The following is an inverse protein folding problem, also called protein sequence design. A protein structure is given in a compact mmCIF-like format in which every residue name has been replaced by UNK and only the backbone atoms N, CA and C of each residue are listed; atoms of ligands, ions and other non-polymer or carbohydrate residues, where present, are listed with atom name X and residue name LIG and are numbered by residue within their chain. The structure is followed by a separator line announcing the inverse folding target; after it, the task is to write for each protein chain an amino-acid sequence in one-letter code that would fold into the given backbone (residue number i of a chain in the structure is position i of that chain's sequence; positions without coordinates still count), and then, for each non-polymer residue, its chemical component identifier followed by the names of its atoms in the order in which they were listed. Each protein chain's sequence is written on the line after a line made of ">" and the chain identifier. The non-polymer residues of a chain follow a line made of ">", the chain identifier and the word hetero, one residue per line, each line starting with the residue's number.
data_IF_829900564307
#
_entry.id   IF_829900564307
#
_cell.length_a   1.000
_cell.length_b   1.000
_cell.length_c   1.000
_cell.angle_alpha   90.00
_cell.angle_beta   90.00
_cell.angle_gamma   90.00
#
_symmetry.space_group_name_H-M   'P 1'
#
loop_
_entity.id
_entity.type
_entity.pdbx_description
1 polymer ?
#
# COMPACT_ATOMS: atom_id res chain seq x y z
N UNK A 1 -18.21 -3.41 46.08
CA UNK A 1 -19.51 -3.67 45.20
C UNK A 1 -19.70 -4.12 44.38
N UNK A 2 -19.39 -5.34 43.86
CA UNK A 2 -19.20 -5.65 42.57
C UNK A 2 -20.95 -5.85 41.54
N UNK A 3 -21.17 -5.42 40.56
CA UNK A 3 -21.84 -5.41 39.41
C UNK A 3 -21.94 -6.97 39.36
N UNK A 4 -22.54 -8.03 39.35
CA UNK A 4 -22.30 -9.24 38.78
C UNK A 4 -22.93 -9.12 37.09
N UNK A 5 -22.08 -9.90 35.81
CA UNK A 5 -22.54 -9.71 34.53
C UNK A 5 -23.66 -10.94 34.70
N UNK A 6 -24.76 -10.58 34.34
CA UNK A 6 -25.66 -11.71 34.57
C UNK A 6 -25.37 -12.35 32.83
N UNK A 7 -25.25 -13.29 33.05
CA UNK A 7 -25.14 -14.22 31.76
C UNK A 7 -26.57 -13.88 30.77
N UNK A 8 -26.23 -13.56 29.71
CA UNK A 8 -26.89 -13.10 28.90
C UNK A 8 -27.28 -14.75 28.03
N UNK A 9 -28.28 -15.75 28.83
CA UNK A 9 -28.47 -17.18 28.41
C UNK A 9 -29.22 -16.65 26.98
N UNK A 10 -28.79 -16.99 25.54
CA UNK A 10 -29.55 -17.32 24.17
C UNK A 10 -31.14 -17.76 24.37
N UNK A 11 -32.13 -16.56 25.01
CA UNK A 11 -33.41 -17.12 24.78
C UNK A 11 -33.83 -16.57 23.16
N UNK A 12 -34.90 -17.49 22.38
CA UNK A 12 -35.36 -17.52 21.57
C UNK A 12 -36.50 -16.35 21.16
N UNK A 13 -36.24 -15.50 21.61
CA UNK A 13 -37.60 -14.30 22.09
C UNK A 13 -37.00 -12.84 21.44
N UNK A 14 -37.84 -11.90 20.91
CA UNK A 14 -37.38 -10.67 20.33
C UNK A 14 -36.55 -10.01 21.92
N UNK A 15 -35.45 -9.27 21.28
CA UNK A 15 -35.12 -8.09 22.30
C UNK A 15 -35.96 -7.19 22.92
N UNK A 16 -36.22 -6.89 24.08
CA UNK A 16 -36.77 -5.72 24.63
C UNK A 16 -36.16 -4.76 24.31
N UNK A 17 -36.98 -3.44 24.15
CA UNK A 17 -35.98 -1.47 24.71
C UNK A 17 -35.04 -2.16 25.58
N UNK A 18 -35.43 -2.38 26.11
CA UNK A 18 -34.14 -2.36 27.77
C UNK A 18 -33.11 -3.04 27.63
N UNK A 19 -32.73 -4.15 26.82
CA UNK A 19 -31.73 -5.00 26.21
C UNK A 19 -31.28 -4.89 25.44
N UNK A 20 -31.97 -4.41 24.83
CA UNK A 20 -31.36 -3.36 23.20
C UNK A 20 -30.51 -2.33 23.70
N UNK A 21 -30.84 -1.55 24.61
CA UNK A 21 -30.12 -0.09 24.88
C UNK A 21 -28.97 -0.96 25.29
N UNK A 22 -28.90 -1.75 26.54
CA UNK A 22 -27.43 -2.41 27.16
C UNK A 22 -26.84 -3.22 26.51
N UNK A 23 -27.26 -3.80 25.36
CA UNK A 23 -26.24 -4.53 24.64
C UNK A 23 -25.47 -3.48 23.33
N UNK A 24 -26.24 -2.38 23.32
CA UNK A 24 -25.79 -1.61 22.23
C UNK A 24 -24.66 -0.42 23.55
N UNK A 25 -24.86 0.27 24.63
CA UNK A 25 -24.07 0.72 24.85
C UNK A 25 -22.53 -0.62 25.89
N UNK A 26 -22.66 -1.97 25.27
CA UNK A 26 -21.81 -3.04 25.88
C UNK A 26 -20.70 -2.80 24.09
N UNK A 27 -22.01 -2.91 23.14
CA UNK A 27 -21.15 -2.56 21.94
C UNK A 27 -20.21 -1.42 22.09
N UNK A 28 -20.85 -0.16 22.41
CA UNK A 28 -20.08 0.73 22.14
C UNK A 28 -18.90 1.33 23.20
N UNK A 29 -19.03 0.13 24.81
CA UNK A 29 -18.09 0.29 25.33
C UNK A 29 -16.63 -0.50 24.92
N UNK A 30 -17.48 -1.58 24.06
CA UNK A 30 -15.94 -3.00 23.21
C UNK A 30 -15.63 -2.04 22.25
N UNK A 31 -16.07 -1.57 21.48
CA UNK A 31 -15.94 -0.35 20.36
C UNK A 31 -14.79 0.54 20.83
N UNK A 32 -15.52 1.53 21.83
CA UNK A 32 -14.38 2.34 22.82
C UNK A 32 -13.34 1.51 22.88
N UNK A 33 -13.35 0.66 23.00
CA UNK A 33 -11.56 -0.03 24.22
C UNK A 33 -10.68 0.04 22.66
N UNK A 34 -11.43 -0.99 22.17
CA UNK A 34 -10.84 -1.87 21.07
C UNK A 34 -10.33 -0.47 19.79
N UNK A 35 -10.85 0.84 20.05
CA UNK A 35 -10.25 1.65 19.24
C UNK A 35 -9.43 2.20 19.59
N UNK A 36 -9.39 2.50 21.11
CA UNK A 36 -8.34 3.02 22.13
C UNK A 36 -7.18 2.34 22.07
N UNK A 37 -7.48 0.69 21.95
CA UNK A 37 -6.53 -0.44 21.96
C UNK A 37 -5.70 0.18 20.79
N UNK A 38 -5.86 0.08 19.56
CA UNK A 38 -5.58 0.09 18.33
C UNK A 38 -4.82 1.69 18.12
N UNK A 39 -5.12 2.54 18.53
CA UNK A 39 -4.40 3.81 18.36
C UNK A 39 -3.24 3.73 19.60
N UNK A 40 -3.32 2.80 20.78
CA UNK A 40 -2.49 2.45 21.64
C UNK A 40 -0.88 2.27 20.91
N UNK A 41 -1.21 1.38 19.98
CA UNK A 41 -0.52 0.12 19.41
C UNK A 41 0.48 0.88 18.38
N UNK A 42 -0.53 1.94 17.22
CA UNK A 42 -0.30 2.74 16.60
C UNK A 42 0.79 3.84 17.03
N UNK A 43 0.38 4.44 17.85
CA UNK A 43 0.98 5.66 18.53
C UNK A 43 2.77 5.06 19.16
N UNK A 44 3.03 3.53 19.69
CA UNK A 44 4.03 3.12 19.98
C UNK A 44 4.79 3.03 19.13
N UNK A 45 4.18 2.23 17.59
CA UNK A 45 4.73 1.90 16.31
C UNK A 45 5.49 3.17 15.63
N UNK A 46 4.56 4.30 15.82
CA UNK A 46 4.75 5.65 15.74
C UNK A 46 6.53 6.18 16.05
N UNK A 47 6.35 6.16 17.84
CA UNK A 47 7.36 6.59 17.98
C UNK A 47 9.03 5.99 17.75
N UNK A 48 8.88 4.09 17.37
CA UNK A 48 9.83 3.49 17.58
C UNK A 48 10.10 4.27 15.90
N UNK A 49 9.58 3.97 15.18
CA UNK A 49 9.37 3.89 13.39
C UNK A 49 10.07 5.26 13.53
N UNK A 50 9.28 6.47 13.92
CA UNK A 50 10.53 7.66 13.36
C UNK A 50 11.97 7.48 14.38
N UNK A 51 12.08 6.71 15.20
CA UNK A 51 13.31 6.96 16.14
C UNK A 51 14.11 6.36 14.87
N UNK A 52 14.10 5.12 14.49
CA UNK A 52 14.58 4.21 13.41
C UNK A 52 14.66 4.71 12.28
N UNK A 53 13.80 5.84 12.20
CA UNK A 53 13.75 6.30 10.50
C UNK A 53 15.12 7.20 10.07
N UNK A 54 15.38 7.85 11.30
CA UNK A 54 16.58 8.85 11.40
C UNK A 54 17.46 8.69 10.58
N UNK A 55 17.97 7.08 11.02
CA UNK A 55 18.69 7.17 10.15
C UNK A 55 19.17 6.08 9.64
N UNK A 56 20.26 5.54 7.96
CA UNK A 56 20.48 4.20 7.41
C UNK A 56 20.91 3.55 8.66
N UNK A 57 21.89 3.55 9.55
CA UNK A 57 22.30 2.70 10.64
C UNK A 57 21.09 2.28 11.78
N UNK A 58 20.28 3.31 12.19
CA UNK A 58 18.97 3.29 13.21
C UNK A 58 18.30 2.45 12.43
N UNK A 59 17.89 2.08 11.15
CA UNK A 59 16.97 1.38 10.32
C UNK A 59 17.30 0.63 10.58
N UNK A 60 18.82 -0.06 10.09
CA UNK A 60 19.03 -1.62 9.79
C UNK A 60 19.14 -2.10 11.38
N UNK A 61 19.80 -1.47 12.30
CA UNK A 61 19.49 -1.89 13.69
C UNK A 61 18.24 -2.15 14.13
N UNK A 62 16.94 -1.49 13.92
CA UNK A 62 15.74 -1.79 14.24
C UNK A 62 15.76 -2.81 13.35
N UNK A 63 15.75 -2.76 12.32
CA UNK A 63 15.53 -4.41 11.20
C UNK A 63 15.39 -5.54 12.36
N UNK A 64 16.79 -5.31 12.40
CA UNK A 64 17.55 -6.76 13.12
C UNK A 64 16.67 -6.87 14.37
N UNK A 65 16.39 -6.01 15.36
CA UNK A 65 15.36 -6.12 16.38
C UNK A 65 14.17 -6.57 16.00
N UNK A 66 13.45 -6.30 15.29
CA UNK A 66 12.20 -6.96 14.84
C UNK A 66 12.53 -8.48 14.15
N UNK A 67 13.35 -8.33 13.43
CA UNK A 67 13.77 -9.83 13.23
C UNK A 67 13.89 -10.84 13.63
N UNK A 68 15.07 -10.51 14.75
CA UNK A 68 15.19 -11.40 15.85
C UNK A 68 13.94 -11.88 16.47
N UNK A 69 13.09 -10.70 16.84
CA UNK A 69 11.83 -10.78 18.02
C UNK A 69 10.89 -11.86 16.87
N UNK A 70 10.80 -11.51 15.72
CA UNK A 70 9.99 -12.50 14.79
C UNK A 70 9.79 -13.96 14.66
N UNK A 71 11.68 -13.84 13.93
CA UNK A 71 12.21 -15.26 13.72
C UNK A 71 12.78 -16.08 14.60
N UNK A 72 13.22 -15.51 16.12
CA UNK A 72 14.08 -16.15 16.73
C UNK A 72 13.24 -16.51 18.37
N UNK A 73 13.06 -15.21 18.79
CA UNK A 73 12.74 -15.00 20.08
C UNK A 73 11.17 -15.46 20.32
N UNK A 74 10.31 -14.87 19.36
CA UNK A 74 8.71 -15.62 19.76
C UNK A 74 8.60 -17.23 19.37
N UNK A 75 10.06 -17.49 18.24
CA UNK A 75 10.26 -19.49 17.95
C UNK A 75 10.44 -19.45 19.28
N UNK A 76 11.42 -19.36 20.39
CA UNK A 76 11.99 -20.38 21.44
C UNK A 76 13.26 -20.60 21.06
N UNK A 77 13.53 -19.55 19.83
CA UNK A 77 15.22 -20.39 19.34
C UNK A 77 15.90 -19.83 20.22
N UNK A 78 17.78 -20.08 20.11
CA UNK A 78 18.81 -19.53 20.88
C UNK A 78 19.56 -18.41 20.24
N UNK A 79 19.81 -17.93 21.52
CA UNK A 79 20.82 -16.95 21.01
C UNK A 79 21.74 -16.82 19.91
N UNK A 80 22.36 -18.19 20.38
CA UNK A 80 23.59 -19.05 19.70
C UNK A 80 23.06 -19.07 18.29
N UNK A 81 21.83 -19.31 17.64
CA UNK A 81 21.16 -19.88 16.33
C UNK A 81 20.86 -18.14 15.51
N UNK A 82 20.48 -17.29 16.19
CA UNK A 82 20.22 -15.52 15.80
C UNK A 82 22.15 -14.95 15.59
N UNK A 83 22.87 -15.29 16.59
CA UNK A 83 24.48 -15.20 16.08
C UNK A 83 25.06 -15.81 14.83
N UNK A 84 24.70 -16.48 14.75
CA UNK A 84 25.27 -17.49 13.50
C UNK A 84 24.20 -16.88 12.10
N UNK A 85 23.14 -16.95 12.00
CA UNK A 85 22.51 -16.39 11.34
C UNK A 85 22.67 -14.83 11.04
N UNK A 86 22.77 -13.88 11.65
CA UNK A 86 23.16 -12.41 11.52
C UNK A 86 24.77 -12.57 10.98
N UNK A 87 25.52 -13.48 11.36
CA UNK A 87 26.86 -13.43 10.70
C UNK A 87 27.10 -13.91 9.53
N UNK A 88 26.37 -15.06 9.08
CA UNK A 88 25.71 -15.30 7.04
C UNK A 88 25.44 -14.40 6.56
N UNK A 89 25.05 -13.45 7.68
CA UNK A 89 24.27 -12.36 6.57
C UNK A 89 24.39 -11.33 6.85
N UNK A 90 25.45 -10.93 7.22
CA UNK A 90 26.14 -9.48 7.60
C UNK A 90 26.09 -8.96 6.47
N UNK A 91 27.29 -8.86 5.43
CA UNK A 91 27.59 -8.24 3.49
C UNK A 91 26.00 -7.37 3.37
N UNK A 92 25.27 -8.47 3.26
CA UNK A 92 24.16 -8.18 2.69
C UNK A 92 23.11 -6.92 3.75
N UNK A 93 23.41 -7.59 4.89
CA UNK A 93 22.43 -6.57 6.09
C UNK A 93 22.72 -5.39 6.44
N UNK A 94 24.13 -4.84 6.50
CA UNK A 94 24.81 -3.74 7.23
C UNK A 94 25.09 -3.09 6.28
N UNK A 95 24.74 -3.30 4.36
CA UNK A 95 25.01 -2.83 3.62
C UNK A 95 24.32 -1.23 3.18
N UNK A 96 24.88 -0.63 2.65
CA UNK A 96 24.14 1.09 3.09
C UNK A 96 22.89 0.90 2.22
N UNK A 97 22.84 0.14 1.49
CA UNK A 97 21.50 -0.16 -0.04
C UNK A 97 20.53 -0.36 1.12
N UNK A 98 20.83 -1.43 1.79
CA UNK A 98 19.76 -2.37 2.75
C UNK A 98 19.11 -0.82 4.06
N UNK A 99 20.24 -0.76 4.30
CA UNK A 99 19.90 0.66 5.35
C UNK A 99 18.83 1.45 4.88
N UNK A 100 19.35 2.18 3.44
CA UNK A 100 18.44 2.67 2.77
C UNK A 100 17.04 2.55 2.62
N UNK A 101 16.83 1.43 2.21
CA UNK A 101 15.42 0.58 1.53
C UNK A 101 14.40 0.61 2.90
N UNK A 102 15.13 -0.13 4.19
CA UNK A 102 14.78 0.16 5.07
C UNK A 102 14.02 1.31 5.81
N UNK A 103 15.24 2.28 6.08
CA UNK A 103 14.77 3.97 6.33
C UNK A 103 13.62 4.38 5.03
N UNK A 104 13.25 4.39 4.41
CA UNK A 104 11.96 4.76 3.36
C UNK A 104 11.33 3.68 3.52
N UNK A 105 10.82 2.46 3.81
CA UNK A 105 10.39 1.51 4.00
C UNK A 105 9.45 2.17 5.38
N UNK A 106 9.96 2.05 6.62
CA UNK A 106 9.88 2.88 7.98
C UNK A 106 8.95 3.98 7.74
N UNK A 107 9.62 5.30 6.72
CA UNK A 107 8.72 6.15 6.35
C UNK A 107 7.66 6.25 5.81
N UNK A 108 7.51 4.75 5.01
CA UNK A 108 6.14 4.89 4.27
C UNK A 108 5.00 4.38 5.35
N UNK A 109 5.53 3.23 6.34
CA UNK A 109 4.71 2.79 7.20
C UNK A 109 4.66 3.99 8.17
N UNK A 110 5.21 5.09 8.46
CA UNK A 110 5.18 5.86 9.24
C UNK A 110 3.49 7.01 8.25
N UNK A 111 3.58 7.45 7.49
CA UNK A 111 2.75 7.62 6.63
C UNK A 111 1.35 7.26 6.80
N UNK A 112 1.49 5.31 6.45
CA UNK A 112 0.04 4.60 6.70
C UNK A 112 -1.08 4.49 8.41
N UNK A 113 0.61 4.45 9.20
CA UNK A 113 -0.06 4.75 10.75
C UNK A 113 -1.12 5.94 10.38
N UNK A 114 -0.57 7.37 10.02
CA UNK A 114 -1.07 8.22 9.90
C UNK A 114 -2.42 7.93 9.49
N UNK A 115 -2.57 7.98 8.06
CA UNK A 115 -3.84 7.84 7.30
C UNK A 115 -4.80 6.93 8.38
N UNK A 116 -4.49 5.99 9.21
CA UNK A 116 -5.01 5.15 9.81
C UNK A 116 -5.39 5.52 11.14
N UNK A 117 -5.22 6.35 11.36
CA UNK A 117 -5.33 7.21 12.80
C UNK A 117 -6.15 8.98 12.50
N UNK A 118 -6.27 9.43 11.11
CA UNK A 118 -7.26 9.67 10.52
C UNK A 118 -8.25 9.37 9.52
N UNK A 119 -9.43 10.29 10.07
CA UNK A 119 -10.91 10.08 8.86
C UNK A 119 -10.36 9.85 7.59
N UNK A 120 -11.52 9.65 6.63
CA UNK A 120 -11.00 9.63 5.11
C UNK A 120 -10.71 10.74 4.45
N UNK A 121 -11.52 11.90 4.53
CA UNK A 121 -11.32 13.08 4.51
C UNK A 121 -10.23 14.22 4.86
N UNK A 122 -9.73 14.04 5.92
CA UNK A 122 -8.28 14.64 6.41
C UNK A 122 -7.49 13.67 6.01
N UNK A 123 -7.06 12.72 5.25
CA UNK A 123 -5.91 11.96 4.70
C UNK A 123 -5.32 13.13 3.66
N UNK A 124 -5.92 13.89 2.91
CA UNK A 124 -5.44 14.67 1.73
C UNK A 124 -4.04 15.20 2.26
N UNK A 125 -4.42 15.47 3.29
CA UNK A 125 -3.14 16.55 3.84
C UNK A 125 -1.38 15.86 4.09
N UNK A 126 -1.94 14.45 3.93
CA UNK A 126 -0.56 13.24 3.41
C UNK A 126 -0.55 13.18 1.76
N UNK A 127 -0.99 14.04 1.23
CA UNK A 127 -0.60 13.44 -0.03
C UNK A 127 0.86 14.05 -0.40
N UNK A 128 0.92 15.25 -0.11
CA UNK A 128 2.46 16.06 -0.48
C UNK A 128 3.77 15.15 0.22
N UNK A 129 3.48 14.80 1.15
CA UNK A 129 4.54 13.94 1.98
C UNK A 129 4.34 12.85 1.40
N UNK A 130 3.27 11.56 0.84
CA UNK A 130 3.30 11.12 0.21
C UNK A 130 4.19 10.60 -0.95
N UNK A 131 3.96 12.33 -1.92
CA UNK A 131 4.67 12.32 -3.11
C UNK A 131 5.86 12.54 -2.84
N UNK A 132 6.64 13.13 -1.77
CA UNK A 132 8.25 13.12 -1.60
C UNK A 132 8.23 12.25 -1.19
N UNK A 133 7.85 11.58 -0.40
CA UNK A 133 8.37 10.02 -0.07
C UNK A 133 8.52 9.20 -1.11
N UNK A 134 7.43 9.28 -2.32
CA UNK A 134 7.45 8.37 -3.39
C UNK A 134 9.15 9.10 -4.60
N UNK A 135 9.56 10.35 -4.72
CA UNK A 135 10.30 10.98 -5.08
C UNK A 135 11.68 10.76 -4.46
N UNK A 136 11.96 10.34 -3.08
CA UNK A 136 13.18 9.83 -2.44
C UNK A 136 13.20 8.50 -2.30
N UNK A 137 12.05 7.66 -2.94
CA UNK A 137 12.23 6.15 -2.91
C UNK A 137 12.65 6.18 -4.26
N UNK A 138 12.35 6.87 -5.64
CA UNK A 138 12.75 6.83 -7.15
C UNK A 138 14.17 7.14 -7.06
N UNK A 139 14.50 8.54 -6.32
CA UNK A 139 15.89 8.80 -6.70
C UNK A 139 16.53 7.95 -5.85
N UNK A 140 16.33 7.06 -4.96
CA UNK A 140 17.68 5.99 -4.19
C UNK A 140 16.85 4.76 -5.24
N UNK A 141 15.99 4.05 -6.00
CA UNK A 141 16.14 3.09 -6.57
C UNK A 141 17.21 2.60 -7.36
N UNK A 142 18.06 3.63 -8.21
CA UNK A 142 19.14 2.93 -8.84
C UNK A 142 20.17 2.25 -8.04
N UNK A 143 20.53 2.61 -6.67
CA UNK A 143 21.77 2.50 -6.49
C UNK A 143 20.93 1.74 -4.89
N UNK A 144 19.80 0.85 -4.80
CA UNK A 144 19.99 0.15 -3.42
C UNK A 144 19.76 -1.21 -3.91
N UNK A 145 20.36 -1.44 -5.45
CA UNK A 145 20.55 -3.04 -5.77
C UNK A 145 19.55 -4.01 -5.14
N UNK A 146 20.01 -5.37 -4.65
CA UNK A 146 19.08 -6.68 -4.17
C UNK A 146 18.19 -5.82 -3.60
N UNK A 147 17.76 -4.69 -2.72
CA UNK A 147 17.23 -4.14 -1.50
C UNK A 147 15.81 -3.28 -2.28
N UNK A 148 15.62 -3.47 -3.53
CA UNK A 148 14.82 -2.62 -4.76
C UNK A 148 13.27 -3.48 -4.25
N UNK A 149 13.34 -4.57 -4.28
CA UNK A 149 11.97 -5.47 -3.72
C UNK A 149 11.58 -4.69 -2.16
N UNK A 150 12.44 -4.57 -1.32
CA UNK A 150 11.65 -4.07 -0.22
C UNK A 150 11.05 -2.93 -0.50
N UNK A 151 11.43 -2.03 -0.93
CA UNK A 151 10.22 -0.96 -1.74
C UNK A 151 9.32 -1.65 -2.21
N UNK A 152 9.35 -2.39 -2.98
CA UNK A 152 8.18 -2.71 -4.43
C UNK A 152 7.34 -3.83 -3.98
N UNK A 153 7.63 -3.97 -2.51
CA UNK A 153 6.96 -4.94 -1.73
C UNK A 153 5.99 -4.66 -0.70
N UNK A 154 4.71 -5.19 0.09
CA UNK A 154 3.57 -4.45 0.34
C UNK A 154 4.35 -4.49 2.06
N UNK A 155 4.14 -3.16 2.38
CA UNK A 155 5.02 -2.34 3.59
C UNK A 155 4.43 -3.61 4.81
N UNK A 156 3.43 -3.56 4.98
CA UNK A 156 2.45 -3.89 5.80
C UNK A 156 2.66 -5.66 6.46
N UNK A 157 3.46 -6.12 5.18
CA UNK A 157 3.74 -7.88 5.06
C UNK A 157 5.31 -7.76 5.53
N UNK A 158 5.79 -6.05 6.10
CA UNK A 158 7.37 -6.33 6.96
C UNK A 158 7.28 -6.67 8.17
N UNK A 159 8.52 -7.24 8.56
CA UNK A 159 8.76 -7.69 9.90
C UNK A 159 8.52 -6.62 11.05
N UNK A 160 8.98 -5.18 10.58
CA UNK A 160 8.34 -3.97 10.90
C UNK A 160 6.69 -3.90 11.66
N UNK A 161 6.03 -4.17 10.59
CA UNK A 161 4.53 -4.05 11.05
C UNK A 161 3.98 -5.56 11.83
N UNK A 162 4.55 -6.86 11.28
CA UNK A 162 4.39 -7.60 12.13
C UNK A 162 4.72 -8.05 13.42
N UNK A 163 5.85 -7.43 13.76
CA UNK A 163 6.59 -7.24 15.39
C UNK A 163 4.87 -6.22 16.18
N UNK A 164 4.88 -5.65 15.17
CA UNK A 164 3.85 -4.06 15.95
C UNK A 164 2.26 -4.73 15.62
N UNK A 165 1.73 -6.24 15.12
CA UNK A 165 0.54 -6.09 14.49
C UNK A 165 -0.28 -5.27 14.09
N UNK A 166 0.37 -4.62 13.10
CA UNK A 166 -0.59 -3.65 12.22
C UNK A 166 -1.34 -3.73 11.30
N UNK A 167 -1.78 -4.70 11.00
CA UNK A 167 -2.59 -5.47 10.09
C UNK A 167 -3.88 -5.56 10.84
N UNK A 168 -3.73 -5.58 12.08
CA UNK A 168 -5.17 -5.60 13.39
C UNK A 168 -5.23 -4.31 13.47
N UNK A 169 -4.74 -2.87 12.96
CA UNK A 169 -4.90 -1.61 13.15
C UNK A 169 -5.46 -0.82 12.33
N UNK A 170 -4.98 -1.51 11.27
CA UNK A 170 -4.88 -0.72 9.91
C UNK A 170 -6.22 -0.63 9.16
N UNK A 171 -7.07 -2.30 9.25
CA UNK A 171 -8.41 -2.43 8.77
C UNK A 171 -9.20 -1.68 8.17
N UNK A 172 -9.10 0.19 8.51
CA UNK A 172 -10.24 0.95 7.78
C UNK A 172 -9.18 1.48 6.88
N UNK A 173 -8.10 1.35 6.50
CA UNK A 173 -7.23 2.03 5.02
C UNK A 173 -7.86 1.42 3.94
N UNK A 174 -9.13 1.91 3.25
CA UNK A 174 -9.19 1.59 2.02
C UNK A 174 -8.69 2.73 1.37
N UNK A 175 -8.59 2.22 -0.25
CA UNK A 175 -7.75 3.00 -1.17
C UNK A 175 -6.01 3.19 -0.76
N UNK A 176 -5.49 2.78 0.62
CA UNK A 176 -4.18 4.09 0.74
C UNK A 176 -3.16 2.68 -0.20
N UNK A 177 -2.08 2.57 -0.19
CA UNK A 177 -1.06 2.36 -1.33
C UNK A 177 -0.38 1.52 -0.14
N UNK A 178 -0.15 -0.05 -1.21
CA UNK A 178 0.27 -1.04 0.15
C UNK A 178 2.33 -0.61 -0.11
N UNK A 179 2.46 -0.47 -1.02
CA UNK A 179 4.03 0.16 -1.28
C UNK A 179 4.35 1.81 -1.82
N UNK A 180 5.50 2.09 -1.13
CA UNK A 180 6.16 3.83 -2.08
C UNK A 180 6.58 3.48 -3.00
N UNK A 181 6.41 2.20 -4.10
CA UNK A 181 7.05 2.03 -5.83
C UNK A 181 5.80 1.60 -6.46
N UNK A 182 4.40 1.11 -6.09
CA UNK A 182 3.40 0.85 -6.60
C UNK A 182 2.89 2.86 -7.24
N UNK A 183 3.64 3.42 -7.96
CA UNK A 183 3.71 4.60 -8.65
C UNK A 183 2.11 5.08 -9.08
N UNK A 184 2.14 3.92 -9.57
CA UNK A 184 0.45 3.86 -10.81
C UNK A 184 -0.27 3.61 -9.58
N UNK A 185 -0.49 2.55 -8.88
CA UNK A 185 -1.40 2.39 -7.84
C UNK A 185 -2.04 3.90 -7.00
N UNK A 186 -0.81 4.31 -6.37
CA UNK A 186 -1.12 5.22 -5.55
C UNK A 186 -1.46 6.54 -6.03
N UNK A 187 -0.91 6.98 -7.08
CA UNK A 187 -1.69 8.33 -8.40
C UNK A 187 -3.19 7.57 -8.60
N UNK A 188 -3.57 6.50 -9.06
CA UNK A 188 -4.93 6.00 -9.39
C UNK A 188 -6.00 6.01 -8.40
N UNK A 189 -5.41 5.25 -6.85
CA UNK A 189 -6.13 4.88 -5.45
C UNK A 189 -6.47 6.07 -4.96
N UNK A 190 -5.68 7.01 -4.91
CA UNK A 190 -5.02 7.62 -3.45
C UNK A 190 -4.95 9.47 -4.05
N UNK A 191 -4.46 9.75 -5.03
CA UNK A 191 -4.02 10.91 -5.31
C UNK A 191 -4.91 11.49 -5.87
N UNK A 192 -5.30 11.17 -7.35
CA UNK A 192 -6.40 11.67 -8.32
C UNK A 192 -7.74 11.84 -8.20
N UNK A 193 -7.72 10.52 -7.26
CA UNK A 193 -9.87 10.75 -6.85
C UNK A 193 -9.74 12.02 -6.13
N UNK A 194 -8.97 12.54 -5.56
CA UNK A 194 -8.92 13.65 -4.80
C UNK A 194 -8.97 15.12 -5.55
N UNK A 195 -8.59 15.44 -6.11
CA UNK A 195 -8.36 16.13 -7.86
C UNK A 195 -9.69 16.34 -9.03
N UNK A 196 -10.04 15.09 -9.29
CA UNK A 196 -11.28 14.77 -10.01
C UNK A 196 -12.28 16.17 -9.54
N UNK A 197 -12.41 17.31 -9.41
CA UNK A 197 -13.19 18.12 -9.05
C UNK A 197 -13.27 19.24 -10.58
N UNK A 198 -14.27 20.22 -10.55
CA UNK A 198 -14.15 21.15 -11.45
C UNK A 198 -13.39 22.27 -10.88
N UNK A 199 -13.13 22.54 -9.87
CA UNK A 199 -12.56 23.27 -8.60
C UNK A 199 -11.04 22.85 -8.48
N UNK A 200 -10.28 21.72 -9.02
CA UNK A 200 -9.05 21.27 -8.29
C UNK A 200 -8.56 21.16 -10.04
N UNK A 201 -9.08 21.22 -10.92
CA UNK A 201 -8.45 20.71 -12.06
C UNK A 201 -7.10 21.12 -12.31
N UNK A 202 -6.39 22.20 -11.76
CA UNK A 202 -4.93 23.18 -12.05
C UNK A 202 -4.01 21.70 -11.14
N UNK A 203 -4.54 21.06 -9.81
CA UNK A 203 -3.84 20.36 -9.33
C UNK A 203 -3.66 18.81 -9.62
N UNK A 204 -5.21 18.20 -10.49
CA UNK A 204 -5.35 17.17 -11.20
C UNK A 204 -4.09 17.34 -12.18
N UNK A 205 -4.00 18.42 -12.86
CA UNK A 205 -3.04 18.69 -13.86
C UNK A 205 -1.73 18.10 -13.93
N UNK A 206 -1.08 19.13 -12.84
CA UNK A 206 -0.10 18.73 -11.50
C UNK A 206 0.41 17.15 -11.03
N UNK A 207 -0.73 17.14 -10.94
CA UNK A 207 -0.98 15.68 -10.09
C UNK A 207 -0.58 14.69 -11.47
N UNK A 208 -1.11 14.49 -12.41
CA UNK A 208 -0.51 13.63 -14.22
C UNK A 208 0.60 14.49 -14.22
N UNK A 209 1.28 15.12 -14.54
CA UNK A 209 2.66 15.18 -14.95
C UNK A 209 3.98 15.37 -13.73
N UNK A 210 3.24 15.27 -12.67
CA UNK A 210 4.36 14.63 -11.38
C UNK A 210 4.38 12.75 -11.81
N UNK A 211 3.01 12.44 -12.05
CA UNK A 211 2.91 10.80 -12.35
C UNK A 211 4.31 10.65 -13.72
N UNK A 212 3.57 11.00 -14.92
CA UNK A 212 4.27 11.26 -16.12
C UNK A 212 5.73 11.30 -15.60
N UNK A 213 6.45 12.29 -14.79
CA UNK A 213 7.90 12.82 -14.44
C UNK A 213 8.88 11.41 -13.62
N UNK A 214 7.22 10.92 -13.16
CA UNK A 214 8.50 10.04 -11.68
C UNK A 214 8.14 8.75 -12.70
N UNK A 215 7.01 8.72 -13.51
CA UNK A 215 7.76 7.12 -14.28
C UNK A 215 8.50 6.86 -15.31
N UNK A 216 8.85 7.75 -15.78
CA UNK A 216 9.85 8.14 -16.67
C UNK A 216 10.98 7.77 -16.30
N UNK A 217 11.35 8.32 -14.38
CA UNK A 217 12.47 8.19 -13.62
C UNK A 217 12.60 6.63 -13.79
N UNK A 218 11.57 5.93 -13.13
CA UNK A 218 11.52 4.56 -12.92
C UNK A 218 12.10 4.11 -13.84
N UNK A 219 11.54 3.94 -15.30
CA UNK A 219 12.09 3.47 -16.37
C UNK A 219 13.45 3.53 -17.01
N UNK A 220 13.91 4.88 -16.66
CA UNK A 220 15.53 4.99 -16.70
C UNK A 220 16.04 4.69 -15.86
N UNK A 221 15.52 4.42 -14.39
CA UNK A 221 16.87 3.12 -13.70
C UNK A 221 16.99 1.93 -13.79
N UNK A 222 16.31 1.34 -14.71
CA UNK A 222 15.89 -0.15 -15.26
C UNK A 222 17.10 -0.45 -16.31
N UNK A 223 18.01 1.30 -16.48
CA UNK A 223 18.75 1.33 -17.90
C UNK A 223 18.67 0.01 -19.72
N UNK A 224 17.32 0.19 -19.63
CA UNK A 224 16.78 -0.62 -20.30
C UNK A 224 16.25 0.06 -21.75
N UNK A 225 17.08 -0.03 -22.89
CA UNK A 225 16.49 1.10 -24.10
C UNK A 225 15.28 0.44 -24.31
N UNK A 226 14.66 -0.91 -24.43
CA UNK A 226 13.64 -1.22 -24.40
C UNK A 226 12.49 -0.96 -23.83
N UNK A 227 12.59 -1.09 -22.68
CA UNK A 227 11.64 -0.34 -21.49
C UNK A 227 11.39 0.94 -21.98
N UNK A 228 12.57 1.64 -21.66
CA UNK A 228 12.38 3.30 -22.00
C UNK A 228 11.24 3.51 -23.57
N UNK A 229 12.00 2.55 -24.50
CA UNK A 229 10.97 2.61 -25.83
C UNK A 229 9.72 2.22 -25.71
N UNK A 230 9.58 1.27 -25.17
CA UNK A 230 7.95 -0.14 -24.52
C UNK A 230 7.47 1.83 -24.10
N UNK A 231 7.82 2.37 -22.96
CA UNK A 231 7.27 3.44 -22.37
C UNK A 231 7.08 4.51 -22.86
N UNK A 232 7.84 4.82 -23.59
CA UNK A 232 7.74 5.90 -24.80
C UNK A 232 7.01 5.84 -25.79
N UNK A 233 6.82 4.87 -26.22
CA UNK A 233 6.07 4.46 -27.49
C UNK A 233 4.44 3.67 -27.08
N UNK A 234 4.29 3.65 -25.72
CA UNK A 234 3.16 2.58 -25.68
C UNK A 234 2.37 3.34 -24.24
N UNK A 235 3.53 3.58 -22.97
CA UNK A 235 2.44 3.84 -22.00
C UNK A 235 2.53 5.23 -22.18
N UNK A 236 3.25 6.30 -22.01
CA UNK A 236 3.49 7.63 -22.20
C UNK A 236 2.16 7.84 -23.11
N UNK A 237 1.98 7.62 -24.11
CA UNK A 237 0.67 8.34 -24.99
C UNK A 237 -0.10 7.90 -24.16
N UNK A 238 -0.44 7.20 -23.61
CA UNK A 238 -1.74 6.12 -22.83
C UNK A 238 -2.08 7.06 -21.73
N UNK A 239 -0.51 7.50 -20.51
CA UNK A 239 -0.98 8.39 -19.68
C UNK A 239 -1.50 9.80 -20.21
N UNK A 240 -1.31 10.52 -21.36
CA UNK A 240 -1.27 11.51 -21.74
C UNK A 240 -2.59 11.88 -22.34
N UNK A 241 -3.10 10.65 -22.97
CA UNK A 241 -4.87 10.64 -23.25
C UNK A 241 -5.24 10.62 -22.54
N UNK A 242 -5.15 9.94 -20.85
CA UNK A 242 -6.01 9.81 -19.51
C UNK A 242 -6.09 11.39 -19.20
N UNK A 243 -5.29 12.27 -18.90
CA UNK A 243 -4.95 13.47 -18.55
C UNK A 243 -5.95 14.46 -19.51
N UNK A 244 -5.76 14.12 -20.27
CA UNK A 244 -6.83 14.67 -21.89
C UNK A 244 -7.90 14.55 -21.56
N UNK A 245 -8.50 13.43 -21.02
CA UNK A 245 -9.64 12.89 -21.04
C UNK A 245 -10.54 13.39 -19.67
N UNK A 246 -9.36 13.95 -18.59
CA UNK A 246 -9.56 14.33 -17.03
C UNK A 246 -9.67 15.76 -17.65
N UNK A 247 -9.25 16.57 -18.68
CA UNK A 247 -9.44 18.31 -19.16
C UNK A 247 -10.43 18.23 -19.41
N UNK A 248 -11.20 17.32 -20.63
CA UNK A 248 -12.11 17.29 -21.18
C UNK A 248 -13.33 17.35 -20.13
N UNK A 249 -13.74 15.83 -19.18
CA UNK A 249 -14.50 16.10 -18.14
C UNK A 249 -14.66 17.22 -17.50
N UNK A 250 -13.45 17.60 -17.20
CA UNK A 250 -13.63 19.21 -16.25
C UNK A 250 -14.09 20.80 -16.81
N UNK A 251 -14.33 20.23 -18.53
CA UNK A 251 -15.21 21.18 -19.65
C UNK A 251 -13.51 21.79 -20.40
N UNK A 252 -12.67 21.70 -20.07
CA UNK A 252 -11.59 22.42 -20.72
C UNK A 252 -11.52 22.04 -21.90
N UNK A 253 -12.63 21.93 -22.97
CA UNK A 253 -13.05 20.87 -24.29
C UNK A 253 -11.92 21.65 -25.13
N UNK A 254 -11.98 22.80 -25.21
CA UNK A 254 -10.97 23.67 -26.40
C UNK A 254 -9.45 22.82 -26.23
N UNK A 255 -9.07 22.69 -25.35
CA UNK A 255 -7.45 22.55 -24.99
C UNK A 255 -7.54 21.18 -24.60
N UNK A 256 -8.04 20.39 -24.21
CA UNK A 256 -7.98 18.90 -24.37
C UNK A 256 -8.41 18.24 -25.95
N UNK A 257 -9.04 18.49 -26.41
CA UNK A 257 -9.34 18.18 -27.92
C UNK A 257 -8.17 18.45 -28.88
N UNK A 258 -7.53 19.77 -28.48
CA UNK A 258 -6.37 20.35 -29.59
C UNK A 258 -4.94 19.24 -28.98
N UNK A 259 -5.17 18.77 -27.83
CA UNK A 259 -4.12 18.03 -27.10
C UNK A 259 -4.46 17.05 -27.59
N UNK A 260 -5.18 16.24 -27.64
CA UNK A 260 -5.83 14.60 -28.14
C UNK A 260 -5.38 15.07 -29.72
N UNK A 261 -5.63 15.54 -30.52
CA UNK A 261 -5.66 15.69 -31.96
C UNK A 261 -4.06 15.61 -31.81
N UNK A 262 -3.31 16.26 -31.20
CA UNK A 262 -1.88 16.50 -31.39
C UNK A 262 -1.07 15.46 -31.08
N UNK A 263 -1.89 14.75 -30.32
CA UNK A 263 -1.02 13.44 -29.79
C UNK A 263 -1.23 12.26 -30.36
N UNK A 264 -2.66 12.03 -31.21
CA UNK A 264 -3.06 11.20 -32.32
C UNK A 264 -2.15 11.17 -33.49
N UNK A 265 -2.14 12.61 -34.17
CA UNK A 265 -1.07 12.59 -34.82
C UNK A 265 0.53 12.64 -34.73
N UNK A 266 0.94 12.79 -33.39
CA UNK A 266 2.24 12.33 -33.77
C UNK A 266 2.50 10.79 -32.75
N UNK A 267 1.75 9.98 -33.05
CA UNK A 267 1.87 8.36 -32.25
C UNK A 267 0.78 7.57 -33.23
N UNK A 268 1.06 7.90 -34.75
CA UNK A 268 -0.58 7.12 -35.70
C UNK A 268 0.06 5.87 -35.52
N UNK A 269 1.02 4.88 -35.18
CA UNK A 269 1.28 3.73 -34.96
C UNK A 269 1.19 2.95 -33.84
N UNK A 270 0.43 3.77 -32.91
CA UNK A 270 -0.07 3.44 -31.58
C UNK A 270 -1.05 1.84 -31.40
N UNK A 271 -0.77 1.25 -30.43
CA UNK A 271 -1.80 0.12 -30.38
C UNK A 271 -3.40 0.50 -30.02
N UNK A 272 -3.47 1.96 -29.46
CA UNK A 272 -4.96 2.51 -29.30
C UNK A 272 -5.67 3.64 -30.42
N UNK A 273 -4.81 3.59 -31.58
CA UNK A 273 -5.10 4.48 -32.29
C UNK A 273 -6.29 4.52 -32.61
N UNK A 274 -6.86 3.22 -33.03
CA UNK A 274 -8.24 3.02 -33.69
C UNK A 274 -9.46 4.05 -33.22
N UNK A 275 -9.21 3.46 -31.71
CA UNK A 275 -9.95 3.65 -30.40
C UNK A 275 -9.68 5.27 -30.11
N UNK A 276 -8.81 5.51 -30.32
CA UNK A 276 -8.47 7.42 -29.79
C UNK A 276 -9.11 7.80 -31.41
N UNK A 277 -9.18 7.68 -31.98
CA UNK A 277 -9.41 8.55 -33.57
C UNK A 277 -11.17 8.14 -33.35
N UNK A 278 -11.64 7.45 -33.35
CA UNK A 278 -13.27 7.00 -32.97
C UNK A 278 -13.64 7.90 -31.99
N UNK A 279 -13.25 7.59 -30.60
CA UNK A 279 -13.64 8.89 -29.42
C UNK A 279 -13.44 9.94 -29.98
N UNK A 280 -12.44 10.57 -30.59
CA UNK A 280 -12.18 12.19 -30.71
C UNK A 280 -13.07 12.57 -31.98
N UNK A 281 -13.28 11.72 -32.96
CA UNK A 281 -14.45 11.91 -33.64
C UNK A 281 -15.57 12.39 -32.88
N UNK A 282 -16.55 11.41 -31.97
CA UNK A 282 -17.12 11.20 -31.36
C UNK A 282 -17.62 12.73 -30.25
N UNK A 283 -16.41 12.96 -29.54
CA UNK A 283 -16.37 14.09 -28.82
C UNK A 283 -16.03 15.54 -30.02
N UNK A 284 -15.56 15.33 -31.13
CA UNK A 284 -15.80 16.81 -31.28
C UNK A 284 -16.74 17.11 -32.04
N UNK A 285 -17.81 15.89 -32.80
CA UNK A 285 -19.02 15.67 -33.43
C UNK A 285 -20.10 15.84 -31.96
N UNK A 286 -20.02 16.10 -31.29
CA UNK A 286 -21.06 16.31 -30.25
C UNK A 286 -21.67 14.79 -29.76
N UNK A 287 -21.42 13.59 -30.87
CA UNK A 287 -22.02 12.34 -30.59
C UNK A 287 -21.97 11.54 -29.43
N UNK A 288 -20.63 11.72 -28.70
CA UNK A 288 -20.42 11.09 -27.79
C UNK A 288 -19.85 12.43 -26.46
N UNK A 289 -20.82 12.02 -25.37
CA UNK A 289 -20.54 12.95 -23.88
C UNK A 289 -19.14 12.32 -23.43
N UNK A 290 -18.35 12.85 -22.92
CA UNK A 290 -17.39 12.32 -22.17
C UNK A 290 -17.66 11.77 -20.85
N UNK A 291 -18.45 12.65 -20.65
CA UNK A 291 -19.02 12.10 -19.57
C UNK A 291 -18.58 13.00 -18.04
N UNK A 292 -19.13 13.48 -16.97
CA UNK A 292 -18.47 13.81 -15.51
C UNK A 292 -17.48 12.61 -14.98
N UNK A 293 -16.88 13.35 -13.69
CA UNK A 293 -15.78 12.73 -12.91
C UNK A 293 -16.51 12.07 -12.01
N UNK A 294 -18.19 11.56 -11.68
CA UNK A 294 -18.33 10.88 -11.15
C UNK A 294 -18.94 9.76 -12.15
N UNK A 295 -19.34 10.10 -13.09
CA UNK A 295 -19.65 8.96 -14.16
C UNK A 295 -18.80 7.83 -14.60
N UNK A 296 -16.87 8.48 -14.65
CA UNK A 296 -15.79 8.10 -15.16
C UNK A 296 -15.50 7.12 -13.71
N UNK A 297 -15.65 7.37 -12.23
CA UNK A 297 -15.30 6.92 -11.16
C UNK A 297 -16.27 5.76 -10.92
N UNK A 298 -17.77 5.86 -11.32
CA UNK A 298 -18.85 4.58 -11.43
C UNK A 298 -18.35 3.89 -12.26
N UNK A 299 -18.22 3.98 -13.69
CA UNK A 299 -17.55 3.27 -14.59
C UNK A 299 -16.10 2.53 -14.27
N UNK A 300 -15.07 2.86 -13.64
CA UNK A 300 -13.95 2.33 -13.15
C UNK A 300 -14.47 1.20 -12.04
N UNK A 301 -14.98 1.76 -10.87
CA UNK A 301 -15.71 0.40 -9.80
C UNK A 301 -16.32 -0.46 -10.47
N UNK A 302 -17.09 -0.20 -11.68
CA UNK A 302 -17.51 -1.66 -11.86
C UNK A 302 -17.01 -2.41 -12.77
N UNK A 303 -16.26 -1.68 -13.06
CA UNK A 303 -14.89 -2.52 -14.24
C UNK A 303 -14.11 -2.81 -13.23
N UNK A 304 -13.48 -2.57 -12.14
CA UNK A 304 -12.83 -3.34 -11.02
C UNK A 304 -13.70 -4.27 -10.08
N UNK A 305 -14.99 -4.78 -9.71
CA UNK A 305 -16.00 -5.31 -9.55
C UNK A 305 -15.79 -6.26 -10.25
N UNK A 306 -16.34 -5.95 -11.63
CA UNK A 306 -16.33 -6.91 -12.82
C UNK A 306 -15.15 -7.78 -13.09
N UNK A 307 -13.82 -7.13 -12.76
CA UNK A 307 -12.57 -7.97 -12.85
C UNK A 307 -12.23 -9.18 -11.75
N UNK A 308 -12.50 -8.32 -10.70
CA UNK A 308 -12.57 -9.40 -9.41
C UNK A 308 -13.36 -10.51 -9.49
N UNK A 309 -14.77 -10.70 -10.39
CA UNK A 309 -15.42 -11.25 -10.48
C UNK A 309 -15.01 -12.65 -11.41
N UNK A 310 -15.01 -12.31 -12.53
CA UNK A 310 -14.19 -12.89 -13.54
C UNK A 310 -12.68 -13.47 -13.05
N UNK A 311 -11.81 -12.79 -12.24
CA UNK A 311 -10.72 -13.72 -11.30
C UNK A 311 -11.29 -14.67 -10.40
N UNK A 312 -12.61 -14.36 -9.94
CA UNK A 312 -13.21 -15.73 -8.64
C UNK A 312 -13.90 -16.78 -8.82
N UNK A 313 -14.22 -16.24 -10.62
CA UNK A 313 -15.16 -17.86 -11.50
C UNK A 313 -13.99 -18.64 -12.28
N UNK A 314 -13.24 -18.18 -12.20
CA UNK A 314 -12.00 -18.77 -13.34
C UNK A 314 -11.08 -19.86 -12.32
N UNK A 315 -11.37 -21.24 -11.71
CA UNK A 315 -10.15 -21.65 -10.83
C UNK A 315 -9.27 -22.60 -12.18
N UNK A 316 -9.37 -22.64 -13.15
CA UNK A 316 -8.33 -23.35 -13.77
C UNK A 316 -7.45 -22.39 -14.71
N UNK A 317 -6.55 -21.27 -14.24
CA UNK A 317 -5.58 -20.63 -14.70
C UNK A 317 -4.86 -20.00 -14.21
N UNK A 318 -4.06 -21.28 -13.18
CA UNK A 318 -3.38 -20.37 -12.27
C UNK A 318 -1.86 -19.76 -12.71
N UNK A 319 -2.27 -18.55 -12.71
CA UNK A 319 -1.22 -17.23 -12.57
C UNK A 319 -0.37 -17.79 -11.69
N UNK A 320 0.85 -17.96 -12.07
CA UNK A 320 1.88 -18.43 -11.32
C UNK A 320 2.24 -17.89 -9.71
N UNK A 321 1.96 -18.24 -8.67
CA UNK A 321 2.59 -17.97 -7.61
C UNK A 321 4.19 -18.75 -7.50
N UNK A 322 4.58 -17.65 -8.43
CA UNK A 322 6.39 -18.47 -8.56
C UNK A 322 6.39 -17.13 -8.01
N UNK A 323 6.87 -17.46 -6.81
CA UNK A 323 7.95 -17.54 -5.71
C UNK A 323 7.75 -17.50 -4.08
N UNK A 324 6.48 -17.82 -3.75
CA UNK A 324 6.19 -18.65 -2.30
C UNK A 324 6.80 -20.33 -2.47
N UNK A 325 6.57 -20.78 -2.74
CA UNK A 325 7.18 -21.96 -2.95
C UNK A 325 8.45 -22.07 -3.69
N UNK A 326 9.27 -21.71 -4.46
CA UNK A 326 10.31 -21.37 -5.12
C UNK A 326 10.83 -20.72 -3.63
N UNK A 327 10.63 -19.84 -2.93
CA UNK A 327 11.31 -19.49 -1.50
C UNK A 327 11.24 -20.00 -0.52
N UNK A 328 10.46 -21.01 -0.44
CA UNK A 328 10.43 -22.49 0.45
C UNK A 328 10.90 -23.21 0.16
N UNK A 329 11.20 -24.05 -1.50
CA UNK A 329 12.15 -24.95 -1.74
C UNK A 329 13.51 -24.53 -1.46
N UNK A 330 13.90 -23.30 -1.90
CA UNK A 330 15.09 -22.68 -1.29
C UNK A 330 15.49 -22.40 0.50
N UNK A 331 14.26 -22.34 1.20
CA UNK A 331 14.83 -22.66 2.41
C UNK A 331 14.40 -23.64 3.09
N UNK A 332 13.63 -25.01 2.58
CA UNK A 332 14.24 -25.81 2.54
C UNK A 332 14.77 -26.83 2.54
N UNK A 333 15.91 -26.51 1.55
CA UNK A 333 17.09 -27.17 0.90
C UNK A 333 17.98 -26.84 2.21
N UNK A 334 17.77 -26.39 3.03
CA UNK A 334 18.45 -26.14 4.31
C UNK A 334 17.88 -26.64 5.75
N UNK A 335 18.08 -28.33 5.22
CA UNK A 335 17.92 -29.07 6.31
C UNK A 335 18.24 -29.11 7.99
N UNK A 336 17.17 -28.24 8.77
CA UNK A 336 17.11 -28.64 9.90
C UNK A 336 15.48 -29.56 10.37
N UNK A 337 15.67 -30.56 10.50
CA UNK A 337 15.17 -31.48 10.43
C UNK A 337 13.80 -31.19 11.75
N UNK A 338 12.81 -32.15 12.11
CA UNK A 338 11.95 -31.82 12.83
C UNK A 338 10.74 -31.64 13.16
N UNK A 339 9.58 -31.99 13.34
CA UNK A 339 8.15 -32.25 14.01
C UNK A 339 7.52 -31.26 13.21
N UNK A 340 6.40 -32.23 12.76
CA UNK A 340 5.05 -31.87 12.15
C UNK A 340 4.46 -31.41 13.78
N UNK A 341 3.60 -30.10 13.46
CA UNK A 341 1.92 -30.18 14.14
C UNK A 341 1.59 -28.61 13.81
N UNK A 342 0.61 -29.19 13.01
CA UNK A 342 -0.45 -28.41 12.24
C UNK A 342 -1.43 -28.07 13.17
N UNK A 343 -1.38 -26.33 13.51
CA UNK A 343 -2.81 -25.82 14.21
C UNK A 343 -2.89 -24.36 14.41
N UNK A 344 -4.19 -24.47 13.31
CA UNK A 344 -5.07 -23.20 13.19
C UNK A 344 -5.14 -21.97 14.89
N UNK A 345 -3.90 -21.41 14.57
CA UNK A 345 -3.93 -20.24 15.99
C UNK A 345 -4.67 -19.11 15.73
N UNK A 346 -5.77 -19.25 16.39
CA UNK A 346 -6.83 -18.13 16.63
C UNK A 346 -5.79 -16.95 17.56
N UNK A 347 -6.68 -15.56 16.68
CA UNK A 347 -6.26 -14.25 17.17
C UNK A 347 -5.24 -14.21 18.63
N UNK A 348 -4.34 -13.95 18.74
CA UNK A 348 -3.39 -13.89 19.62
C UNK A 348 -4.68 -12.97 21.04
N UNK A 349 -5.50 -13.44 21.62
CA UNK A 349 -5.78 -12.97 23.05
C UNK A 349 -4.27 -12.21 23.66
N UNK A 350 -4.27 -10.68 23.91
CA UNK A 350 -3.17 -10.19 24.44
C UNK A 350 -1.95 -9.67 23.67
N UNK A 351 -1.68 -9.07 22.62
CA UNK A 351 -0.60 -8.27 22.25
C UNK A 351 -0.24 -7.93 24.10
N UNK A 352 1.28 -7.77 24.14
CA UNK A 352 1.50 -7.15 25.28
C UNK A 352 2.17 -6.49 24.77
N UNK A 353 1.39 -5.20 24.71
CA UNK A 353 1.92 -3.78 24.55
C UNK A 353 3.40 -3.26 25.26
N UNK A 354 3.39 -3.68 26.66
CA UNK A 354 4.31 -3.15 27.45
C UNK A 354 5.57 -4.01 27.23
N UNK A 355 5.22 -5.56 27.37
CA UNK A 355 6.67 -5.95 26.58
C UNK A 355 6.91 -5.60 25.46
N UNK A 356 6.56 -5.20 24.40
CA UNK A 356 7.04 -4.74 23.02
C UNK A 356 7.68 -2.87 23.44
N UNK A 357 6.88 -2.09 24.46
CA UNK A 357 7.45 -1.15 24.67
C UNK A 357 8.54 -1.03 25.65
N UNK A 358 8.96 -2.47 26.62
CA UNK A 358 9.96 -2.23 27.12
C UNK A 358 11.49 -2.67 26.36
N UNK A 359 11.26 -3.52 25.50
CA UNK A 359 11.91 -4.31 24.24
C UNK A 359 12.37 -3.04 23.76
N UNK A 360 12.17 -1.82 23.57
CA UNK A 360 12.77 -0.70 22.45
C UNK A 360 12.95 0.51 23.00
N UNK A 361 12.49 0.58 24.99
CA UNK A 361 12.86 1.69 25.52
C UNK A 361 14.31 1.50 26.42
N UNK A 362 14.95 0.51 26.58
CA UNK A 362 16.18 -0.02 27.11
C UNK A 362 17.19 0.50 26.10
N UNK A 363 17.90 2.22 26.37
CA UNK A 363 19.07 2.57 25.61
C UNK A 363 20.05 2.16 26.02
#
# INVERSE_FOLDING_TARGET
>A
MAVPFSSLMAQNQPLTPTEKKQMLDTINKIKTGVIKGRTGVNSAALAAYRGAASSNISAYEFYLKCYKEMNFTRKGAKESEYRDWRAKNKDYLSSREHGTARRLQLQFLILTIRAANLKEEERDSLIPELITLMDNCISAYPYIGKSKRILSSGATGSTFAQVYDLQSTLVGLKNWPRSPMDVSGIYESTIMPRYRTTETVKELMQAWDKRMSQEVKIVASENSSEAEANFKNKTLPKLKWFKYMDLLRAGQSREALTLMVTLVRTNPDHENIDEWLDDLEGYISGKVDPGTFEEAEKKRKEAEIANQKSKSANPAGGLGNTNIDDARKALEGLNLGGGRNGGRRGIPENVDIDQIRELFNRR
#
